data_IF_808615346235
#
_entry.id   IF_808615346235
#
_cell.length_a   1.000
_cell.length_b   1.000
_cell.length_c   1.000
_cell.angle_alpha   90.00
_cell.angle_beta   90.00
_cell.angle_gamma   90.00
#
_symmetry.space_group_name_H-M   'P 1'
#
loop_
_entity.id
_entity.type
_entity.pdbx_description
1 polymer ?
#
# COMPACT_ATOMS: atom_id res chain seq x y z
N UNK A 1 14.24 1.72 20.25
CA UNK A 1 15.18 1.70 19.20
C UNK A 1 15.73 0.61 18.68
N UNK A 2 15.71 0.08 17.68
CA UNK A 2 16.39 -1.21 17.00
C UNK A 2 17.90 -0.84 16.60
N UNK A 3 18.93 -1.65 17.02
CA UNK A 3 20.11 -1.26 17.00
C UNK A 3 20.40 -3.17 16.32
N UNK A 4 21.40 -3.04 15.26
CA UNK A 4 22.17 -4.34 14.90
C UNK A 4 23.25 -4.12 15.09
N UNK A 5 24.27 -4.97 15.49
CA UNK A 5 25.94 -5.24 15.36
C UNK A 5 26.60 -5.81 14.11
N UNK A 6 26.72 -4.83 13.52
CA UNK A 6 27.58 -4.80 12.07
C UNK A 6 28.85 -6.05 11.95
N UNK A 7 29.74 -5.48 12.75
CA UNK A 7 31.32 -5.96 12.89
C UNK A 7 31.41 -5.76 14.80
N UNK A 8 32.47 -6.62 14.95
CA UNK A 8 33.27 -6.37 16.69
C UNK A 8 34.51 -6.23 16.07
N UNK A 9 35.84 -5.44 16.04
CA UNK A 9 37.07 -5.55 15.81
C UNK A 9 37.34 -4.56 16.92
N UNK A 10 38.74 -5.31 17.67
CA UNK A 10 39.05 -4.97 18.60
C UNK A 10 39.00 -3.82 19.22
N UNK A 11 37.84 -3.63 20.07
CA UNK A 11 37.80 -2.37 20.67
C UNK A 11 36.43 -1.33 20.18
N UNK A 12 35.73 -2.02 18.83
CA UNK A 12 34.74 -0.72 18.15
C UNK A 12 33.97 -1.98 17.67
N UNK A 13 32.46 -1.11 18.06
CA UNK A 13 31.38 -2.01 17.75
C UNK A 13 30.41 -1.56 17.24
N UNK A 14 30.62 -1.27 15.11
CA UNK A 14 29.79 -1.02 14.59
C UNK A 14 28.19 -0.68 15.06
N UNK A 15 27.19 -0.03 15.38
CA UNK A 15 26.09 -0.01 15.83
C UNK A 15 25.39 0.68 14.25
N UNK A 16 24.86 -0.49 13.28
CA UNK A 16 23.89 0.05 12.47
C UNK A 16 22.70 -0.09 12.64
N UNK A 17 21.91 1.53 12.66
CA UNK A 17 20.35 1.35 12.87
C UNK A 17 20.00 0.90 11.11
N UNK A 18 18.79 -0.01 12.05
CA UNK A 18 17.93 -0.48 10.37
C UNK A 18 16.62 0.82 10.26
N UNK A 19 16.38 0.30 8.78
CA UNK A 19 15.70 1.06 8.30
C UNK A 19 14.31 1.46 9.46
N UNK A 20 14.36 2.71 9.08
CA UNK A 20 13.27 3.35 10.48
C UNK A 20 11.44 2.65 10.15
N UNK A 21 11.38 1.80 9.36
CA UNK A 21 10.09 1.04 9.34
C UNK A 21 10.49 -0.56 9.22
N UNK A 22 11.75 -0.56 9.93
CA UNK A 22 11.95 -2.26 9.63
C UNK A 22 12.18 -2.40 11.62
N UNK A 23 11.80 -3.33 12.14
CA UNK A 23 12.30 -3.41 13.55
C UNK A 23 13.53 -4.66 13.76
N UNK A 24 13.48 -5.84 13.35
CA UNK A 24 15.12 -6.78 13.12
C UNK A 24 15.63 -6.87 11.72
N UNK A 25 16.90 -6.38 11.22
CA UNK A 25 17.09 -6.45 9.84
C UNK A 25 18.58 -7.02 10.25
N UNK A 26 19.01 -7.71 8.93
CA UNK A 26 20.86 -8.06 8.65
C UNK A 26 21.38 -7.47 7.61
N UNK A 27 22.30 -6.44 8.02
CA UNK A 27 23.17 -5.49 7.17
C UNK A 27 21.88 -4.34 6.60
N UNK A 28 21.66 -5.13 4.91
CA UNK A 28 20.62 -3.92 4.48
C UNK A 28 19.28 -4.29 4.02
N UNK A 29 18.53 -5.40 4.45
CA UNK A 29 17.66 -6.56 4.49
C UNK A 29 16.84 -6.02 5.78
N UNK A 30 16.08 -6.35 5.83
CA UNK A 30 14.97 -6.32 6.77
C UNK A 30 14.46 -7.48 6.96
N UNK A 31 14.13 -8.19 8.07
CA UNK A 31 13.59 -9.45 8.44
C UNK A 31 12.04 -9.28 8.84
N UNK A 32 11.77 -8.40 9.71
CA UNK A 32 10.74 -8.05 10.69
C UNK A 32 10.10 -6.31 10.64
N UNK A 33 9.19 -6.38 9.54
CA UNK A 33 8.46 -4.85 9.99
C UNK A 33 7.63 -4.32 10.94
N UNK A 34 7.54 -2.58 10.98
CA UNK A 34 6.98 -2.45 12.17
C UNK A 34 5.69 -2.31 11.69
N UNK A 35 4.51 -2.15 12.98
CA UNK A 35 3.09 -2.17 12.46
C UNK A 35 2.04 -1.54 11.68
N UNK A 36 1.29 -1.87 10.42
CA UNK A 36 1.07 -1.19 9.09
C UNK A 36 2.56 -1.28 8.09
N UNK A 37 3.70 -1.93 8.19
CA UNK A 37 4.25 -2.06 7.18
C UNK A 37 4.70 -3.45 6.77
N UNK A 38 4.91 -3.90 5.21
CA UNK A 38 4.77 -4.88 5.29
C UNK A 38 6.40 -5.92 4.27
N UNK A 39 6.75 -6.62 4.53
CA UNK A 39 8.08 -7.43 4.15
C UNK A 39 7.87 -7.63 2.31
N UNK A 40 8.64 -6.97 1.89
CA UNK A 40 8.55 -6.99 0.52
C UNK A 40 9.69 -7.81 -0.16
N UNK A 41 9.86 -8.62 -1.74
CA UNK A 41 10.24 -9.80 -1.87
C UNK A 41 12.01 -8.96 -1.69
N UNK A 42 12.20 -7.89 -1.89
CA UNK A 42 13.89 -7.60 -1.75
C UNK A 42 14.19 -7.34 -0.24
N UNK A 43 13.02 -7.64 0.86
CA UNK A 43 13.56 -7.37 1.86
C UNK A 43 13.70 -6.29 2.30
N UNK A 44 12.53 -5.38 2.13
CA UNK A 44 12.73 -4.11 2.66
C UNK A 44 11.05 -3.92 3.17
N UNK A 45 10.89 -2.97 3.85
CA UNK A 45 9.37 -3.06 4.54
C UNK A 45 9.01 -1.61 4.19
N UNK A 46 7.99 -1.80 3.68
CA UNK A 46 7.15 -0.42 2.70
C UNK A 46 5.86 -0.62 3.43
N UNK A 47 4.58 0.42 3.11
CA UNK A 47 3.78 0.87 3.82
C UNK A 47 3.02 0.52 2.23
N UNK A 48 1.60 -0.70 2.44
CA UNK A 48 0.86 -0.93 1.50
C UNK A 48 -0.15 0.26 0.97
N UNK A 49 0.38 1.35 0.94
CA UNK A 49 -0.42 2.82 0.22
C UNK A 49 0.26 3.09 -0.93
N UNK A 50 0.71 2.86 -1.54
CA UNK A 50 0.84 3.16 -2.97
C UNK A 50 -0.11 2.76 -3.98
N UNK A 51 -0.63 3.23 -4.97
CA UNK A 51 -1.56 3.15 -6.11
C UNK A 51 -0.86 1.70 -6.56
N UNK A 52 -1.85 1.14 -6.85
CA UNK A 52 -2.35 -0.48 -7.07
C UNK A 52 -1.79 -1.50 -6.14
N UNK A 53 -1.16 -1.55 -5.05
CA UNK A 53 -1.14 -2.12 -4.02
C UNK A 53 -2.04 -2.40 -2.98
N UNK A 54 -2.19 -3.83 -2.37
CA UNK A 54 -2.72 -4.68 -1.20
C UNK A 54 -2.75 -5.12 -0.15
N UNK A 55 -2.63 -4.93 0.53
CA UNK A 55 -1.81 -6.14 1.35
C UNK A 55 -2.84 -7.47 1.72
N UNK A 56 -1.97 -8.68 1.55
CA UNK A 56 -2.24 -9.80 1.48
C UNK A 56 -1.18 -10.65 2.03
N UNK A 57 -1.63 -11.59 3.23
CA UNK A 57 -1.04 -12.01 4.44
C UNK A 57 0.29 -11.77 5.33
N UNK A 58 0.23 -9.98 5.38
CA UNK A 58 1.35 -9.38 5.77
C UNK A 58 2.46 -8.68 4.70
N UNK A 59 1.74 -9.38 3.32
CA UNK A 59 2.48 -8.67 2.07
C UNK A 59 2.15 -7.36 1.44
N UNK A 60 2.63 -6.16 0.86
CA UNK A 60 2.43 -6.05 0.02
C UNK A 60 1.97 -6.71 -1.17
N UNK A 61 0.98 -6.81 -2.02
CA UNK A 61 0.52 -7.83 -3.51
C UNK A 61 0.26 -6.32 -4.16
N UNK A 62 0.85 -6.33 -6.08
CA UNK A 62 0.33 -5.30 -6.83
C UNK A 62 -1.04 -6.09 -7.69
N UNK A 63 -1.95 -4.84 -7.56
CA UNK A 63 -3.58 -5.37 -8.36
C UNK A 63 -2.85 -5.34 -9.63
N UNK A 64 -3.99 -5.52 -10.33
CA UNK A 64 -4.33 -6.20 -11.51
C UNK A 64 -3.56 -4.55 -12.34
N UNK A 65 -3.15 -4.47 -13.80
CA UNK A 65 -3.05 -3.26 -14.26
C UNK A 65 -4.17 -2.27 -14.49
N UNK A 66 -4.99 -2.99 -14.47
CA UNK A 66 -6.74 -2.26 -14.89
C UNK A 66 -6.89 -1.34 -13.70
N UNK A 67 -6.71 -1.91 -12.66
CA UNK A 67 -6.83 -1.28 -10.90
C UNK A 67 -6.18 -0.12 -10.77
N UNK A 68 -7.08 1.07 -9.77
CA UNK A 68 -6.21 2.16 -9.42
C UNK A 68 -5.94 2.01 -8.14
N UNK A 69 -7.06 1.46 -7.42
CA UNK A 69 -7.18 0.40 -5.98
C UNK A 69 -7.77 -1.12 -6.18
N UNK A 70 -7.38 -2.03 -5.34
CA UNK A 70 -8.38 -3.50 -5.21
C UNK A 70 -7.95 -4.02 -3.83
N UNK A 71 -8.88 -4.88 -3.39
CA UNK A 71 -8.63 -6.01 -2.64
C UNK A 71 -8.11 -7.26 -2.74
N UNK A 72 -7.62 -7.25 -3.97
CA UNK A 72 -6.81 -8.37 -4.66
C UNK A 72 -6.71 -8.81 -6.03
N UNK A 73 -6.08 -9.66 -6.18
CA UNK A 73 -5.31 -9.56 -7.28
C UNK A 73 -5.73 -9.56 -8.90
N UNK A 74 -6.85 -9.80 -9.04
CA UNK A 74 -7.97 -10.05 -10.02
C UNK A 74 -8.39 -9.20 -10.63
N UNK A 75 -8.76 -9.00 -11.78
CA UNK A 75 -9.76 -7.87 -12.35
C UNK A 75 -10.96 -7.17 -11.83
N UNK A 76 -11.08 -8.16 -11.09
CA UNK A 76 -12.89 -8.12 -10.21
C UNK A 76 -12.86 -7.67 -8.56
N UNK A 77 -11.49 -7.76 -8.15
CA UNK A 77 -11.31 -7.52 -6.92
C UNK A 77 -10.91 -5.69 -7.19
N UNK A 78 -11.30 -4.87 -8.15
CA UNK A 78 -11.03 -3.63 -7.95
C UNK A 78 -11.62 -2.72 -7.51
N UNK A 79 -11.61 -2.07 -6.23
CA UNK A 79 -12.55 -0.83 -5.58
C UNK A 79 -12.06 0.48 -6.41
N UNK A 80 -11.10 0.55 -7.40
CA UNK A 80 -10.55 1.92 -8.14
C UNK A 80 -10.37 1.23 -9.77
N UNK A 81 -11.30 1.84 -10.31
CA UNK A 81 -10.56 1.61 -11.82
C UNK A 81 -9.41 2.70 -11.77
N UNK A 82 -8.57 2.88 -13.23
CA UNK A 82 -8.29 3.73 -13.89
C UNK A 82 -8.47 3.75 -15.08
N UNK A 83 -9.29 5.42 -14.94
CA UNK A 83 -10.31 5.25 -15.97
C UNK A 83 -9.97 5.57 -17.59
N UNK A 84 -8.53 5.06 -17.71
CA UNK A 84 -8.49 4.96 -19.34
C UNK A 84 -8.61 3.89 -20.08
N UNK A 85 -9.06 2.62 -19.17
CA UNK A 85 -9.21 1.15 -19.76
C UNK A 85 -10.32 0.49 -19.80
N UNK A 86 -11.71 1.01 -20.50
CA UNK A 86 -12.35 -0.04 -21.17
C UNK A 86 -13.11 -0.79 -20.28
N UNK A 87 -14.64 0.16 -20.06
CA UNK A 87 -15.82 -0.65 -20.41
C UNK A 87 -16.00 -2.13 -20.33
N UNK A 88 -15.86 -2.48 -19.85
CA UNK A 88 -16.38 -4.21 -19.35
C UNK A 88 -17.03 -4.80 -18.22
N UNK A 89 -17.99 -4.52 -16.95
CA UNK A 89 -19.26 -4.50 -17.53
C UNK A 89 -19.90 -3.78 -17.08
N UNK A 90 -21.53 -3.38 -17.60
CA UNK A 90 -22.54 -2.61 -17.53
C UNK A 90 -22.76 -2.11 -15.58
N UNK A 91 -22.22 -2.82 -14.46
CA UNK A 91 -22.38 -2.56 -13.66
C UNK A 91 -21.96 -1.55 -12.86
N UNK A 92 -20.94 -0.63 -13.08
CA UNK A 92 -19.66 0.12 -12.23
C UNK A 92 -20.77 1.80 -12.70
N UNK A 93 -21.20 2.01 -13.99
CA UNK A 93 -21.79 3.66 -13.97
C UNK A 93 -22.85 3.65 -13.34
N UNK A 94 -23.49 2.79 -12.84
CA UNK A 94 -24.81 3.41 -11.76
C UNK A 94 -24.21 3.60 -10.34
N UNK A 95 -22.80 3.19 -9.77
CA UNK A 95 -22.77 4.10 -8.52
C UNK A 95 -21.51 5.14 -8.71
N UNK A 96 -21.26 5.72 -9.48
CA UNK A 96 -20.45 7.01 -9.72
C UNK A 96 -21.50 8.02 -10.06
N UNK A 97 -22.17 7.77 -10.48
CA UNK A 97 -23.67 8.66 -11.15
C UNK A 97 -24.43 9.03 -9.64
N UNK A 98 -24.48 7.98 -8.62
CA UNK A 98 -25.54 8.27 -7.30
C UNK A 98 -24.30 8.87 -6.17
N UNK A 99 -23.06 8.55 -6.23
CA UNK A 99 -22.17 9.40 -5.24
C UNK A 99 -21.79 10.96 -5.67
N UNK A 100 -21.74 10.82 -6.76
CA UNK A 100 -21.55 12.65 -7.43
C UNK A 100 -22.88 13.32 -7.32
N UNK A 101 -24.19 12.69 -8.14
CA UNK A 101 -25.13 13.76 -7.77
C UNK A 101 -25.94 13.69 -6.33
N UNK A 102 -25.04 12.77 -5.31
CA UNK A 102 -25.71 13.17 -3.72
C UNK A 102 -24.40 14.35 -3.24
N UNK A 103 -23.09 14.39 -3.56
CA UNK A 103 -22.72 15.33 -3.46
C UNK A 103 -22.79 16.66 -3.85
N UNK A 104 -23.55 16.70 -5.25
CA UNK A 104 -24.50 18.03 -5.95
C UNK A 104 -25.45 18.60 -5.38
N UNK A 105 -26.27 17.45 -4.77
CA UNK A 105 -27.15 18.00 -4.28
C UNK A 105 -27.08 18.69 -2.39
N UNK A 106 -26.58 18.45 -1.76
CA UNK A 106 -26.01 18.61 -0.78
C UNK A 106 -25.53 20.57 -0.51
N UNK A 107 -25.10 20.44 -1.94
CA UNK A 107 -24.62 22.13 -2.09
C UNK A 107 -25.89 22.82 -2.46
N UNK A 108 -26.56 22.51 -2.95
CA UNK A 108 -28.10 23.00 -3.56
C UNK A 108 -28.82 23.80 -2.46
N UNK A 109 -28.88 23.42 -1.30
CA UNK A 109 -29.74 23.36 -0.15
C UNK A 109 -29.22 23.88 0.71
N UNK A 110 -27.99 24.52 0.54
CA UNK A 110 -27.62 24.89 2.16
C UNK A 110 -27.11 26.86 1.38
N UNK A 111 -27.61 27.04 0.08
CA UNK A 111 -27.70 28.59 -0.34
C UNK A 111 -28.56 29.30 -0.77
N UNK A 112 -29.62 28.91 0.24
CA UNK A 112 -31.01 29.66 0.78
C UNK A 112 -31.04 30.32 1.44
#
# INVERSE_FOLDING_TARGET
>A
MQIFVQHAKKGFICLKKCNQYCLKCTEDKCLTCKQDYFLTQGQKCVKCDQERQFQENGQCKECDPSCLKCNGTGKTNCTQCKLSLFLSQKYLLQIFINEFYLQLFQQSQYKQ
#
